data_IF_928478429813
#
_entry.id   IF_928478429813
#
_cell.length_a   1.000
_cell.length_b   1.000
_cell.length_c   1.000
_cell.angle_alpha   90.00
_cell.angle_beta   90.00
_cell.angle_gamma   90.00
#
_symmetry.space_group_name_H-M   'P 1'
#
loop_
_entity.id
_entity.type
_entity.pdbx_description
1 polymer ?
#
# COMPACT_ATOMS: atom_id res chain seq x y z
N UNK A 1 3.22 -6.11 -25.41
CA UNK A 1 2.46 -5.13 -25.72
C UNK A 1 1.88 -4.79 -24.03
N UNK A 2 2.89 -3.12 -24.31
CA UNK A 2 2.56 -2.96 -22.53
C UNK A 2 1.05 -2.41 -22.66
N UNK A 3 0.02 -2.76 -21.47
CA UNK A 3 -1.27 -2.53 -22.14
C UNK A 3 -1.54 -0.41 -22.14
N UNK A 4 -1.93 0.17 -23.09
CA UNK A 4 -1.93 1.60 -23.21
C UNK A 4 -2.73 2.01 -21.85
N UNK A 5 -4.05 1.13 -20.94
CA UNK A 5 -4.26 1.30 -20.49
C UNK A 5 -3.49 1.94 -19.01
N UNK A 6 -3.00 1.00 -18.68
CA UNK A 6 -2.25 0.65 -17.30
C UNK A 6 -1.01 1.22 -17.60
N UNK A 7 -0.49 1.84 -18.24
CA UNK A 7 0.43 2.88 -18.31
C UNK A 7 -0.13 4.34 -18.00
N UNK A 8 -1.34 4.78 -18.57
CA UNK A 8 -2.37 5.50 -18.36
C UNK A 8 -2.99 5.77 -17.03
N UNK A 9 -3.06 4.85 -16.51
CA UNK A 9 -3.83 4.78 -15.04
C UNK A 9 -2.35 5.16 -14.14
N UNK A 10 -1.04 4.34 -14.30
CA UNK A 10 -0.13 4.55 -13.49
C UNK A 10 0.23 5.61 -13.31
N UNK A 11 0.62 6.85 -14.70
CA UNK A 11 0.69 8.70 -14.71
C UNK A 11 -0.49 8.98 -14.29
N UNK A 12 -1.61 8.91 -14.26
CA UNK A 12 -2.62 9.56 -13.19
C UNK A 12 -2.71 9.14 -11.81
N UNK A 13 -2.33 8.15 -11.23
CA UNK A 13 -1.89 7.41 -9.85
C UNK A 13 -0.84 8.12 -9.47
N UNK A 14 0.05 8.33 -10.20
CA UNK A 14 1.18 8.62 -9.36
C UNK A 14 0.71 10.52 -9.50
N UNK A 15 0.35 10.88 -10.55
CA UNK A 15 -0.03 12.89 -10.37
C UNK A 15 -0.92 12.82 -9.51
N UNK A 16 -2.30 12.00 -8.83
CA UNK A 16 -2.37 12.17 -7.47
C UNK A 16 -2.05 12.03 -6.26
N UNK A 17 -0.89 11.15 -6.57
CA UNK A 17 0.40 11.05 -5.16
C UNK A 17 0.77 12.32 -4.67
N UNK A 18 1.30 12.95 -5.76
CA UNK A 18 2.46 14.15 -6.30
C UNK A 18 1.48 15.21 -5.24
N UNK A 19 0.07 15.37 -5.91
CA UNK A 19 -0.58 16.64 -6.02
C UNK A 19 -1.48 16.13 -4.32
N UNK A 20 -0.89 15.51 -3.51
CA UNK A 20 -1.87 14.97 -1.91
C UNK A 20 -3.17 15.20 -2.23
N UNK A 21 -3.78 14.46 -3.70
CA UNK A 21 -5.18 13.98 -4.27
C UNK A 21 -5.59 12.56 -3.35
N UNK A 22 -5.26 12.58 -1.93
CA UNK A 22 -5.89 11.05 -1.66
C UNK A 22 -7.06 10.71 -1.72
N UNK A 23 -8.03 11.26 -2.27
CA UNK A 23 -9.11 10.52 -2.23
C UNK A 23 -9.66 9.86 -3.88
N UNK A 24 -8.78 10.88 -4.68
CA UNK A 24 -8.92 10.36 -5.61
C UNK A 24 -7.56 9.11 -6.45
N UNK A 25 -6.85 9.34 -5.66
CA UNK A 25 -6.08 8.59 -5.89
C UNK A 25 -6.41 7.08 -4.88
N UNK A 26 -7.42 6.86 -3.85
CA UNK A 26 -7.77 5.82 -3.79
C UNK A 26 -8.89 5.44 -4.32
N UNK A 27 -9.85 6.21 -5.11
CA UNK A 27 -10.49 5.99 -6.06
C UNK A 27 -10.11 5.11 -7.56
N UNK A 28 -8.93 5.45 -8.10
CA UNK A 28 -8.18 5.07 -8.70
C UNK A 28 -7.95 3.58 -8.50
N UNK A 29 -7.29 3.89 -7.44
CA UNK A 29 -6.55 1.86 -7.15
C UNK A 29 -7.95 0.90 -7.07
N UNK A 30 -9.30 1.56 -6.22
CA UNK A 30 -10.64 0.81 -6.30
C UNK A 30 -11.20 0.49 -7.74
N UNK A 31 -10.51 1.50 -9.15
CA UNK A 31 -11.01 1.15 -10.16
C UNK A 31 -10.10 -0.24 -11.03
N UNK A 32 -9.05 0.14 -10.75
CA UNK A 32 -8.09 -1.02 -11.27
C UNK A 32 -8.34 -2.49 -10.43
N UNK A 33 -9.10 -3.20 -8.96
CA UNK A 33 -8.73 -3.76 -8.21
C UNK A 33 -10.24 -4.26 -8.18
N UNK A 34 -11.48 -4.04 -8.45
CA UNK A 34 -12.57 -3.74 -8.12
C UNK A 34 -13.45 -3.85 -7.34
N UNK A 35 -14.36 -3.85 -7.00
CA UNK A 35 -14.81 -3.70 -5.68
C UNK A 35 -14.29 -4.63 -3.91
N UNK A 36 -13.19 -3.87 -3.47
CA UNK A 36 -12.84 -4.43 -2.33
C UNK A 36 -13.82 -5.23 -1.33
N UNK A 37 -13.62 -6.66 -1.40
CA UNK A 37 -14.27 -7.62 -0.83
C UNK A 37 -14.28 -7.02 0.57
N UNK A 38 -14.77 -6.91 1.29
CA UNK A 38 -14.91 -6.18 2.59
C UNK A 38 -14.66 -7.47 4.16
N UNK A 39 -13.80 -8.17 3.07
CA UNK A 39 -14.10 -9.66 4.07
C UNK A 39 -12.74 -8.86 5.00
N UNK A 40 -12.61 -8.74 6.55
CA UNK A 40 -11.71 -8.96 6.97
C UNK A 40 -11.20 -10.03 7.60
N UNK A 41 -9.78 -10.21 6.84
CA UNK A 41 -8.93 -11.44 6.68
C UNK A 41 -8.15 -11.00 7.63
N UNK A 42 -7.89 -12.32 8.56
CA UNK A 42 -7.25 -12.56 9.98
C UNK A 42 -6.00 -12.11 9.43
N UNK A 43 -5.43 -11.41 10.13
CA UNK A 43 -3.65 -10.98 10.08
C UNK A 43 -2.81 -11.94 11.27
N UNK A 44 -1.60 -12.40 10.98
CA UNK A 44 -0.66 -12.66 11.75
C UNK A 44 -0.13 -11.19 12.19
N UNK A 45 0.17 -11.71 13.91
CA UNK A 45 0.99 -10.87 14.73
C UNK A 45 2.25 -10.38 14.36
N UNK A 46 3.04 -9.38 14.81
CA UNK A 46 4.40 -9.26 14.35
C UNK A 46 4.96 -10.06 14.61
N UNK A 47 5.10 -10.78 15.51
CA UNK A 47 6.11 -12.00 16.18
C UNK A 47 5.32 -13.64 15.10
N UNK A 48 4.45 -13.31 14.39
CA UNK A 48 4.01 -14.37 13.59
C UNK A 48 3.22 -15.81 13.99
N UNK A 49 2.89 -15.51 15.60
CA UNK A 49 2.36 -16.74 16.48
C UNK A 49 0.83 -16.66 16.48
N UNK A 50 0.30 -15.63 16.56
CA UNK A 50 -1.07 -15.57 16.36
C UNK A 50 -1.97 -14.96 15.39
N UNK A 51 -3.49 -15.29 15.29
CA UNK A 51 -3.70 -15.03 14.60
C UNK A 51 -4.92 -13.43 14.47
N UNK A 52 -4.35 -12.25 14.25
CA UNK A 52 -5.84 -11.25 14.62
C UNK A 52 -7.07 -11.19 13.70
N UNK A 53 -7.95 -11.57 14.46
CA UNK A 53 -9.25 -11.74 13.88
C UNK A 53 -10.07 -10.51 14.43
N UNK A 54 -9.80 -9.52 15.54
CA UNK A 54 -10.41 -8.14 15.91
C UNK A 54 -9.87 -6.97 15.42
N UNK A 55 -10.59 -6.05 14.41
CA UNK A 55 -10.45 -5.33 13.62
C UNK A 55 -9.57 -3.97 14.41
N UNK A 56 -9.58 -3.92 15.27
CA UNK A 56 -9.12 -3.34 16.39
C UNK A 56 -7.50 -3.62 16.52
N UNK A 57 -7.18 -4.78 16.47
CA UNK A 57 -6.11 -5.50 16.63
C UNK A 57 -5.36 -5.54 14.88
N UNK A 58 -6.02 -5.65 13.95
CA UNK A 58 -5.79 -5.48 13.07
C UNK A 58 -5.52 -4.33 12.25
N UNK A 59 -6.05 -3.36 13.10
CA UNK A 59 -5.88 -1.76 12.63
C UNK A 59 -4.66 -1.03 13.04
N UNK A 60 -3.90 -1.78 14.27
CA UNK A 60 -3.07 -1.90 15.22
C UNK A 60 -2.02 -2.07 14.56
N UNK A 61 -2.11 -3.23 14.05
CA UNK A 61 -0.52 -4.16 13.45
C UNK A 61 -0.72 -3.45 11.75
N UNK A 62 -1.71 -3.13 11.07
CA UNK A 62 -1.67 -2.04 9.72
C UNK A 62 -0.82 -0.83 10.30
N UNK A 63 -1.28 -0.40 11.62
CA UNK A 63 -0.08 0.92 11.68
C UNK A 63 1.32 1.00 11.85
N UNK A 64 1.37 -0.38 12.78
CA UNK A 64 2.86 -0.95 13.53
C UNK A 64 3.72 -1.32 11.67
N UNK A 65 3.49 -2.09 10.79
CA UNK A 65 3.57 -2.46 9.38
C UNK A 65 4.11 -1.39 8.53
N UNK A 66 2.79 -0.39 8.37
CA UNK A 66 3.14 0.56 7.86
C UNK A 66 4.34 1.63 8.05
N UNK A 67 4.61 2.21 9.21
CA UNK A 67 5.44 2.84 10.37
C UNK A 67 7.18 2.27 9.89
N UNK A 68 6.60 0.29 9.94
CA UNK A 68 8.08 -0.32 9.95
C UNK A 68 8.47 0.05 8.27
N UNK A 69 7.20 -0.10 7.25
CA UNK A 69 7.44 -0.21 5.98
C UNK A 69 8.52 1.96 5.42
N UNK A 70 7.62 2.42 6.15
CA UNK A 70 7.95 4.19 5.39
C UNK A 70 8.95 4.66 6.45
N UNK A 71 9.27 4.43 7.26
CA UNK A 71 10.23 4.62 8.49
C UNK A 71 11.64 3.83 8.32
N UNK A 72 11.31 3.22 7.23
CA UNK A 72 12.88 2.49 7.14
C UNK A 72 13.68 3.27 6.59
N UNK A 73 14.71 3.46 7.11
CA UNK A 73 16.30 4.27 6.98
C UNK A 73 16.88 3.55 5.49
N UNK A 74 16.42 4.17 4.48
CA UNK A 74 17.05 3.69 3.01
C UNK A 74 18.80 3.77 2.89
N UNK A 75 19.62 3.12 3.36
CA UNK A 75 20.93 3.12 3.02
C UNK A 75 21.17 2.81 1.01
N UNK A 76 20.90 3.83 0.63
CA UNK A 76 21.02 3.44 -1.04
C UNK A 76 22.84 3.48 -0.88
N UNK A 77 23.32 2.26 -1.60
CA UNK A 77 24.48 1.40 -1.75
C UNK A 77 25.01 2.57 -2.64
N UNK A 78 25.96 3.10 -2.45
CA UNK A 78 27.32 3.90 -3.10
C UNK A 78 27.43 3.62 -4.18
N UNK A 79 27.46 1.77 -4.80
CA UNK A 79 27.55 1.56 -5.92
C UNK A 79 26.15 1.75 -6.97
N UNK A 80 25.38 2.45 -6.22
CA UNK A 80 24.05 2.66 -6.99
C UNK A 80 24.71 3.95 -7.55
N UNK A 81 25.41 4.76 -7.48
CA UNK A 81 25.30 5.61 -7.52
C UNK A 81 26.74 6.04 -8.53
N UNK A 82 28.04 5.07 -8.63
CA UNK A 82 28.73 5.25 -9.97
C UNK A 82 27.84 4.26 -11.12
#
# INVERSE_FOLDING_TARGET
>A
MQDVWMIRTAEEIKGYAIRNEMKNFLKAIKAIYGPCIKGTAPLLSSDGTTLLTEKSQILKRWAEHVRSVLNCSSAISDAAID
#
